data_IF_860389130111
#
_entry.id   IF_860389130111
#
_cell.length_a   1.000
_cell.length_b   1.000
_cell.length_c   1.000
_cell.angle_alpha   90.00
_cell.angle_beta   90.00
_cell.angle_gamma   90.00
#
_symmetry.space_group_name_H-M   'P 1'
#
loop_
_entity.id
_entity.type
_entity.pdbx_description
1 polymer ?
#
# COMPACT_ATOMS: atom_id res chain seq x y z
N UNK A 1 4.32 33.51 -11.01
CA UNK A 1 4.07 31.83 -10.50
C UNK A 1 5.22 32.43 -9.17
N UNK A 2 4.36 31.77 -7.91
CA UNK A 2 4.97 31.98 -6.70
C UNK A 2 6.37 30.71 -6.37
N UNK A 3 7.30 31.31 -6.96
CA UNK A 3 8.84 30.44 -6.36
C UNK A 3 8.79 29.80 -5.49
N UNK A 4 8.12 28.24 -4.74
CA UNK A 4 8.02 27.77 -3.89
C UNK A 4 9.29 27.56 -3.25
N UNK A 5 9.65 27.93 -1.69
CA UNK A 5 10.93 27.91 -1.20
C UNK A 5 11.53 25.98 -1.69
N UNK A 6 13.06 26.54 -1.75
CA UNK A 6 13.86 25.27 -1.86
C UNK A 6 14.11 24.67 -0.73
N UNK A 7 13.56 23.50 -0.24
CA UNK A 7 14.17 22.20 0.66
C UNK A 7 15.64 22.30 0.33
N UNK A 8 16.12 22.84 1.24
CA UNK A 8 18.19 22.38 1.26
C UNK A 8 18.70 21.28 2.02
N UNK A 9 17.72 20.35 1.66
CA UNK A 9 18.72 18.65 2.03
C UNK A 9 20.18 18.80 1.67
N UNK A 10 20.93 19.25 0.56
CA UNK A 10 21.76 19.48 0.76
C UNK A 10 22.69 20.55 -0.08
N UNK A 11 23.24 21.60 1.26
CA UNK A 11 23.75 22.90 1.06
C UNK A 11 24.52 23.14 -0.30
N UNK A 12 25.08 22.31 -0.53
CA UNK A 12 26.14 22.68 -2.25
C UNK A 12 25.89 21.36 -2.74
N UNK A 13 24.10 20.98 -3.20
CA UNK A 13 23.55 20.26 -3.73
C UNK A 13 24.00 20.56 -5.27
N UNK A 14 23.56 19.68 -6.43
CA UNK A 14 24.22 20.39 -7.79
C UNK A 14 23.21 19.88 -8.54
N UNK A 15 21.77 19.42 -8.04
CA UNK A 15 20.80 18.38 -8.35
C UNK A 15 19.38 19.12 -8.06
N UNK A 16 18.49 19.63 -8.64
CA UNK A 16 16.78 20.41 -7.88
C UNK A 16 16.32 18.92 -8.76
N UNK A 17 15.12 18.93 -7.52
CA UNK A 17 14.56 17.98 -7.65
C UNK A 17 12.93 18.57 -7.73
N UNK A 18 12.09 18.24 -8.70
CA UNK A 18 10.49 19.09 -8.80
C UNK A 18 9.60 17.84 -8.35
N UNK A 19 8.80 17.94 -7.25
CA UNK A 19 8.07 17.12 -6.86
C UNK A 19 6.70 18.13 -7.32
N UNK A 20 5.83 17.17 -8.12
CA UNK A 20 4.56 18.10 -8.59
C UNK A 20 3.42 17.00 -7.92
N UNK A 21 2.10 17.69 -7.54
CA UNK A 21 1.27 17.43 -6.74
C UNK A 21 1.68 16.21 -5.82
N UNK A 22 2.38 17.06 -4.68
CA UNK A 22 2.66 16.74 -3.53
C UNK A 22 1.90 16.17 -2.29
N UNK A 23 0.21 16.28 -2.62
CA UNK A 23 -0.75 16.42 -1.50
C UNK A 23 -1.45 15.25 -2.37
N UNK A 24 -0.95 14.76 -3.61
CA UNK A 24 -2.29 13.49 -4.50
C UNK A 24 -2.18 12.96 -3.17
N UNK A 25 -3.58 12.08 -3.55
CA UNK A 25 -4.38 11.17 -2.66
C UNK A 25 -3.31 9.78 -2.48
N UNK A 26 -2.65 9.47 -1.37
CA UNK A 26 -2.11 7.90 -1.66
C UNK A 26 -3.07 6.43 -1.49
N UNK A 27 -2.50 6.07 -2.34
CA UNK A 27 -3.67 4.52 -1.99
C UNK A 27 -4.85 4.69 -1.75
N UNK A 28 -5.55 4.97 -3.07
CA UNK A 28 -7.30 4.92 -3.48
C UNK A 28 -7.65 3.87 -3.72
N UNK A 29 -8.66 3.24 -3.36
CA UNK A 29 -9.72 2.25 -4.02
C UNK A 29 -10.03 2.66 -5.02
N UNK A 30 -10.22 3.91 -5.88
CA UNK A 30 -10.55 4.23 -6.63
C UNK A 30 -10.81 3.85 -8.00
N UNK A 31 -9.97 3.13 -8.51
CA UNK A 31 -9.68 1.96 -9.83
C UNK A 31 -9.97 0.81 -9.65
N UNK A 32 -10.96 0.53 -7.88
CA UNK A 32 -10.97 -1.21 -7.15
C UNK A 32 -12.12 -1.52 -7.76
N UNK A 33 -12.61 -2.76 -8.20
CA UNK A 33 -13.62 -3.14 -8.69
C UNK A 33 -14.45 -3.74 -7.00
N UNK A 34 -16.00 -3.68 -6.82
CA UNK A 34 -16.44 -4.31 -5.43
C UNK A 34 -16.41 -5.87 -6.03
N UNK A 35 -16.05 -6.69 -5.09
CA UNK A 35 -16.62 -8.10 -5.60
C UNK A 35 -17.57 -8.34 -5.65
N UNK A 36 -17.60 -9.10 -7.18
CA UNK A 36 -18.82 -9.60 -7.29
C UNK A 36 -19.67 -10.59 -6.74
N UNK A 37 -18.77 -11.36 -5.49
CA UNK A 37 -19.04 -12.87 -4.58
C UNK A 37 -19.19 -11.95 -3.27
N UNK A 38 -19.17 -10.35 -2.82
CA UNK A 38 -18.72 -9.76 -1.90
C UNK A 38 -20.19 -9.99 -0.57
N UNK A 39 -21.36 -10.89 -1.06
CA UNK A 39 -22.47 -10.95 -0.43
C UNK A 39 -22.78 -10.05 1.14
N UNK A 40 -22.98 -8.99 0.84
CA UNK A 40 -23.31 -7.54 1.04
C UNK A 40 -24.47 -8.31 2.63
N UNK A 41 -25.45 -9.20 2.23
CA UNK A 41 -26.21 -9.37 3.23
C UNK A 41 -25.52 -10.01 4.48
N UNK A 42 -24.31 -10.50 4.20
CA UNK A 42 -23.57 -11.69 5.55
C UNK A 42 -22.62 -10.61 6.03
N UNK A 43 -22.52 -9.61 5.57
CA UNK A 43 -21.19 -8.53 6.51
C UNK A 43 -21.69 -8.03 7.43
N UNK A 44 -20.29 -8.15 8.68
CA UNK A 44 -20.98 -7.58 9.86
C UNK A 44 -20.53 -6.46 9.82
N UNK A 45 -20.96 -5.46 10.58
CA UNK A 45 -20.93 -4.19 10.34
C UNK A 45 -19.63 -3.68 10.82
N UNK A 46 -18.70 -4.09 11.81
CA UNK A 46 -17.23 -4.41 11.80
C UNK A 46 -16.29 -4.20 10.13
N UNK A 47 -16.44 -5.62 9.74
CA UNK A 47 -16.08 -6.06 8.52
C UNK A 47 -16.30 -4.41 7.71
N UNK A 48 -18.01 -4.33 6.78
CA UNK A 48 -18.07 -2.59 6.39
C UNK A 48 -16.95 -2.09 6.45
N UNK A 49 -17.21 -1.13 7.97
CA UNK A 49 -16.22 -0.59 8.16
C UNK A 49 -14.97 -0.28 7.75
N UNK A 50 -14.46 -1.67 8.32
CA UNK A 50 -12.80 -2.12 8.12
C UNK A 50 -12.72 -2.31 6.53
N UNK A 51 -13.14 -2.24 5.41
CA UNK A 51 -13.54 -2.76 3.97
C UNK A 51 -13.62 -1.59 3.22
N UNK A 52 -14.64 -0.34 3.96
CA UNK A 52 -14.73 0.89 3.30
C UNK A 52 -13.45 2.15 2.74
N UNK A 53 -12.72 1.75 3.15
CA UNK A 53 -11.27 2.83 2.99
C UNK A 53 -10.86 1.91 1.44
N UNK A 54 -10.93 0.77 1.33
CA UNK A 54 -10.12 -0.31 0.07
C UNK A 54 -11.33 -0.03 -0.91
N UNK A 55 -12.51 -0.28 -0.67
CA UNK A 55 -13.58 -0.32 -1.57
C UNK A 55 -14.62 0.25 -1.92
N UNK A 56 -14.34 1.78 -2.89
CA UNK A 56 -14.75 2.48 -3.14
C UNK A 56 -16.36 2.42 -3.92
N UNK A 57 -17.56 3.26 -3.45
CA UNK A 57 -18.47 3.30 -4.26
C UNK A 57 -18.03 4.26 -5.76
N UNK A 58 -19.22 3.27 -6.39
CA UNK A 58 -19.05 4.41 -7.81
C UNK A 58 -19.14 5.54 -7.88
N UNK A 59 -19.17 6.90 -7.50
CA UNK A 59 -19.62 7.85 -7.62
C UNK A 59 -19.76 8.18 -9.05
N UNK A 60 -21.04 8.21 -10.07
CA UNK A 60 -21.49 8.42 -11.24
C UNK A 60 -20.83 10.09 -10.82
N UNK A 61 -19.91 10.41 -11.47
CA UNK A 61 -19.47 11.73 -12.50
C UNK A 61 -17.94 11.64 -12.53
N UNK A 62 -17.75 11.14 -13.00
CA UNK A 62 -16.41 11.41 -13.98
C UNK A 62 -15.93 13.18 -13.78
N UNK A 63 -17.27 14.02 -14.76
CA UNK A 63 -17.28 15.53 -14.27
C UNK A 63 -16.78 16.05 -13.11
N UNK A 64 -17.06 15.59 -11.79
CA UNK A 64 -16.80 16.47 -11.22
C UNK A 64 -14.83 16.19 -10.13
N UNK A 65 -14.41 14.91 -10.70
CA UNK A 65 -13.14 14.79 -10.63
C UNK A 65 -12.14 15.75 -11.28
N UNK A 66 -12.83 15.89 -12.35
CA UNK A 66 -11.51 16.67 -13.67
C UNK A 66 -11.69 17.87 -12.78
N UNK A 67 -13.51 18.72 -12.60
CA UNK A 67 -13.83 20.02 -12.27
C UNK A 67 -12.49 20.28 -10.63
N UNK A 68 -12.88 19.11 -9.86
CA UNK A 68 -11.75 19.56 -8.58
C UNK A 68 -10.22 19.23 -8.88
N UNK A 69 -9.76 18.76 -9.79
CA UNK A 69 -8.55 18.64 -10.65
C UNK A 69 -7.96 19.98 -10.74
N UNK A 70 -8.89 20.63 -11.27
CA UNK A 70 -8.93 21.84 -12.17
C UNK A 70 -8.99 22.91 -11.29
N UNK A 71 -10.02 22.76 -10.09
CA UNK A 71 -9.95 23.54 -9.37
C UNK A 71 -8.78 24.11 -7.88
N UNK A 72 -8.40 22.96 -7.82
CA UNK A 72 -7.31 23.04 -6.80
C UNK A 72 -5.99 22.72 -6.99
N UNK A 73 -5.96 23.53 -8.86
CA UNK A 73 -4.42 23.76 -8.89
C UNK A 73 -3.41 24.96 -9.01
N UNK A 74 -3.68 25.03 -7.80
CA UNK A 74 -2.70 25.71 -7.06
C UNK A 74 -1.89 24.51 -6.58
N UNK A 75 -1.01 24.07 -7.56
CA UNK A 75 -0.07 22.41 -7.57
C UNK A 75 1.09 22.90 -6.31
N UNK A 76 0.67 21.87 -5.61
CA UNK A 76 1.64 21.52 -4.69
C UNK A 76 3.01 21.22 -4.68
N UNK A 77 3.99 22.17 -5.40
CA UNK A 77 5.11 22.10 -6.06
C UNK A 77 6.16 21.97 -4.95
N UNK A 78 6.93 21.18 -4.58
CA UNK A 78 7.62 21.34 -3.84
C UNK A 78 9.23 21.07 -4.15
N UNK A 79 10.07 21.76 -4.17
CA UNK A 79 11.75 21.76 -5.02
C UNK A 79 12.72 21.41 -4.06
N UNK A 80 13.64 20.60 -3.83
CA UNK A 80 14.54 20.05 -3.11
C UNK A 80 15.98 19.81 -3.98
N UNK A 81 16.80 20.94 -3.15
CA UNK A 81 18.33 20.23 -3.63
C UNK A 81 19.14 19.34 -2.65
N UNK A 82 19.43 18.70 -3.69
CA UNK A 82 19.58 17.46 -3.49
C UNK A 82 21.60 17.33 -3.88
N UNK A 83 22.23 16.21 -3.98
CA UNK A 83 23.28 15.77 -4.38
C UNK A 83 23.86 14.46 -5.68
N UNK A 84 23.50 14.95 -6.36
CA UNK A 84 23.75 13.42 -7.69
C UNK A 84 24.40 12.77 -7.36
N UNK A 85 25.78 12.85 -6.71
CA UNK A 85 26.85 11.98 -6.19
C UNK A 85 26.09 10.74 -5.24
N UNK A 86 25.16 11.65 -3.77
CA UNK A 86 24.86 11.02 -3.22
C UNK A 86 23.65 10.07 -3.77
N UNK A 87 22.72 10.53 -5.01
CA UNK A 87 21.89 9.97 -5.10
C UNK A 87 22.21 8.57 -6.19
N UNK A 88 23.31 9.07 -6.74
CA UNK A 88 24.21 8.17 -7.69
C UNK A 88 24.20 6.51 -6.80
N UNK A 89 24.95 6.98 -5.64
CA UNK A 89 25.56 6.24 -4.95
C UNK A 89 24.14 5.23 -4.19
N UNK A 90 23.08 5.78 -4.07
CA UNK A 90 22.24 5.24 -2.98
C UNK A 90 21.21 4.45 -3.82
N UNK A 91 20.95 4.49 -4.85
CA UNK A 91 20.24 4.00 -6.10
C UNK A 91 19.93 3.93 -7.11
N UNK A 92 19.45 2.90 -7.31
CA UNK A 92 19.90 1.98 -8.66
C UNK A 92 18.76 2.79 -9.71
N UNK A 93 17.91 3.89 -9.52
CA UNK A 93 17.42 4.60 -10.15
C UNK A 93 17.78 5.99 -10.90
N UNK A 94 18.23 6.16 -9.56
CA UNK A 94 18.78 7.94 -9.87
C UNK A 94 20.18 7.68 -10.62
N UNK A 95 20.93 6.65 -10.09
CA UNK A 95 22.14 6.06 -11.07
C UNK A 95 22.01 6.02 -12.14
N UNK A 96 20.62 5.46 -12.83
CA UNK A 96 20.57 5.33 -14.31
C UNK A 96 20.30 6.38 -15.03
N UNK A 97 19.01 7.01 -14.28
CA UNK A 97 18.78 8.50 -14.52
C UNK A 97 19.64 9.66 -14.81
N UNK A 98 21.02 9.53 -14.23
CA UNK A 98 21.73 10.75 -13.76
C UNK A 98 23.50 10.07 -14.42
N UNK A 99 23.33 8.68 -15.15
CA UNK A 99 24.51 8.38 -16.12
C UNK A 99 24.06 8.33 -17.54
N UNK A 100 22.90 8.34 -17.50
CA UNK A 100 21.98 8.30 -18.97
C UNK A 100 21.78 9.69 -19.29
N UNK A 101 21.76 10.02 -20.19
CA UNK A 101 21.18 11.56 -20.67
C UNK A 101 19.84 10.99 -20.75
N UNK A 102 18.71 10.57 -20.08
CA UNK A 102 17.50 10.19 -20.10
C UNK A 102 16.92 11.70 -20.17
N UNK A 103 15.89 11.82 -21.03
CA UNK A 103 14.77 13.13 -21.33
C UNK A 103 14.63 13.94 -19.76
N UNK A 104 15.94 14.50 -19.28
CA UNK A 104 15.93 15.49 -18.33
C UNK A 104 15.48 16.51 -18.80
N UNK A 105 14.81 17.58 -18.17
CA UNK A 105 14.02 18.89 -19.09
C UNK A 105 15.88 19.77 -18.46
N UNK A 106 16.24 20.77 -19.79
CA UNK A 106 17.38 21.61 -19.83
C UNK A 106 17.47 21.98 -17.90
N UNK A 107 18.83 21.72 -17.67
CA UNK A 107 18.81 22.13 -16.08
C UNK A 107 18.61 23.76 -15.71
N UNK A 108 17.90 23.47 -14.66
CA UNK A 108 17.71 25.05 -13.86
C UNK A 108 18.89 25.91 -13.98
N UNK A 109 18.67 26.86 -13.80
CA UNK A 109 20.56 27.88 -13.88
C UNK A 109 20.16 27.68 -12.21
N UNK A 110 21.83 27.74 -12.17
CA UNK A 110 22.93 27.10 -10.96
C UNK A 110 22.44 25.50 -10.51
N UNK A 111 22.17 24.30 -11.10
CA UNK A 111 22.30 23.29 -11.38
C UNK A 111 22.68 22.92 -12.43
N UNK A 112 23.34 21.42 -11.50
CA UNK A 112 23.96 20.66 -13.06
C UNK A 112 22.83 19.70 -13.45
N UNK A 113 21.66 19.35 -12.86
CA UNK A 113 20.77 18.31 -13.17
C UNK A 113 19.82 18.82 -12.64
N UNK A 114 18.52 18.68 -13.20
CA UNK A 114 16.88 19.17 -12.94
C UNK A 114 16.17 17.76 -12.98
N UNK A 115 15.47 17.20 -11.85
CA UNK A 115 14.67 16.27 -12.31
C UNK A 115 13.02 16.36 -11.80
N UNK A 116 11.93 15.86 -12.23
CA UNK A 116 10.85 15.93 -12.13
C UNK A 116 10.17 14.75 -11.42
N UNK A 117 9.27 14.53 -10.50
CA UNK A 117 8.90 13.67 -9.83
C UNK A 117 7.37 14.09 -10.10
N UNK A 118 5.97 13.24 -9.66
CA UNK A 118 4.67 13.85 -9.24
C UNK A 118 3.86 12.61 -8.35
N UNK A 119 3.04 12.87 -7.87
CA UNK A 119 2.11 12.51 -7.57
C UNK A 119 2.45 11.67 -6.09
N UNK A 120 3.86 11.47 -5.57
CA UNK A 120 4.77 11.07 -4.38
C UNK A 120 3.98 12.19 -3.19
N UNK A 121 3.57 11.63 -1.77
CA UNK A 121 3.60 12.50 -0.78
C UNK A 121 5.02 13.10 -0.30
N UNK A 122 4.49 14.65 -0.24
CA UNK A 122 5.69 15.16 0.00
C UNK A 122 6.75 15.05 1.46
N UNK A 123 5.80 14.75 2.06
CA UNK A 123 6.77 14.16 3.73
C UNK A 123 7.61 13.33 3.28
N UNK A 124 7.13 12.19 2.70
CA UNK A 124 7.32 10.71 2.78
C UNK A 124 8.47 11.16 1.72
N UNK A 125 8.99 11.91 0.85
CA UNK A 125 9.66 12.01 -0.07
C UNK A 125 10.63 12.70 0.52
N UNK A 126 10.58 13.63 1.06
CA UNK A 126 11.05 14.77 1.70
C UNK A 126 12.04 13.64 3.27
N UNK A 127 11.46 12.98 3.53
CA UNK A 127 11.96 11.36 4.29
C UNK A 127 13.32 10.96 3.44
N UNK A 128 12.66 10.30 2.52
CA UNK A 128 13.54 9.67 1.58
C UNK A 128 14.87 10.31 1.10
N UNK A 129 14.25 11.56 0.54
CA UNK A 129 15.92 12.18 0.37
C UNK A 129 16.76 12.37 1.47
N UNK A 130 15.93 12.74 3.00
CA UNK A 130 17.28 12.84 3.73
C UNK A 130 18.06 11.83 4.26
N UNK A 131 17.35 10.49 4.09
CA UNK A 131 18.06 9.32 4.33
C UNK A 131 19.21 9.36 3.06
N UNK A 132 18.75 9.07 2.18
CA UNK A 132 19.49 9.77 0.86
C UNK A 132 21.01 10.02 1.33
N UNK A 133 20.95 11.32 1.68
CA UNK A 133 22.05 12.52 2.53
C UNK A 133 22.55 12.33 3.35
N UNK A 134 22.23 11.20 4.19
CA UNK A 134 23.02 10.95 5.86
C UNK A 134 22.55 11.35 6.67
N UNK A 135 21.15 12.52 6.64
CA UNK A 135 20.58 13.40 7.58
C UNK A 135 19.84 12.86 8.45
N UNK A 136 20.57 12.13 9.38
CA UNK A 136 19.53 11.20 10.21
C UNK A 136 19.07 11.74 11.48
N UNK A 137 19.40 12.65 11.83
CA UNK A 137 18.84 13.78 12.76
C UNK A 137 17.38 14.43 12.01
N UNK A 138 17.18 14.36 10.91
CA UNK A 138 15.83 14.86 10.30
C UNK A 138 15.35 13.83 10.28
N UNK A 139 15.28 12.41 10.65
CA UNK A 139 14.31 11.37 10.15
C UNK A 139 13.90 10.57 11.59
N UNK A 140 12.73 10.91 11.73
CA UNK A 140 11.46 10.77 13.09
C UNK A 140 11.92 8.88 13.51
N UNK A 141 12.41 8.50 14.40
CA UNK A 141 12.81 7.36 15.39
C UNK A 141 10.99 6.30 15.06
N UNK A 142 9.75 7.48 15.07
CA UNK A 142 8.65 6.38 14.96
C UNK A 142 7.75 7.42 13.90
N UNK A 143 7.03 6.36 12.87
CA UNK A 143 6.33 6.81 12.02
C UNK A 143 4.97 5.76 12.48
N UNK A 144 3.61 6.16 11.39
CA UNK A 144 2.85 5.79 11.18
C UNK A 144 2.88 4.56 10.22
N UNK A 145 1.75 3.45 10.19
CA UNK A 145 1.94 2.64 9.12
C UNK A 145 1.72 3.42 7.60
N UNK A 146 0.82 4.28 7.69
CA UNK A 146 0.41 5.55 6.26
C UNK A 146 1.98 5.67 5.33
N UNK A 147 2.46 6.47 6.50
CA UNK A 147 3.63 7.11 5.94
C UNK A 147 4.82 6.06 5.87
N UNK A 148 4.94 4.71 6.51
CA UNK A 148 6.04 3.69 6.43
C UNK A 148 5.86 3.33 4.68
N UNK A 149 4.25 2.86 4.35
CA UNK A 149 4.20 2.43 3.20
C UNK A 149 4.15 3.60 2.44
N UNK A 150 4.42 4.85 2.67
CA UNK A 150 4.62 5.86 1.33
C UNK A 150 6.26 5.59 1.18
N UNK A 151 6.85 5.92 2.24
CA UNK A 151 8.15 5.35 1.89
C UNK A 151 8.50 4.02 1.19
N UNK A 152 7.96 2.82 1.82
CA UNK A 152 8.11 1.69 1.31
C UNK A 152 8.01 1.88 -0.66
N UNK A 153 7.01 2.35 -1.00
CA UNK A 153 6.55 2.49 -2.30
C UNK A 153 7.68 3.08 -2.78
N UNK A 154 8.33 4.47 -2.51
CA UNK A 154 9.80 5.04 -2.86
C UNK A 154 10.71 4.51 -2.91
N UNK A 155 10.85 3.39 -1.98
CA UNK A 155 12.31 2.84 -1.89
C UNK A 155 12.22 2.19 -2.70
N UNK A 156 10.95 1.13 -3.36
CA UNK A 156 10.91 -0.08 -4.12
C UNK A 156 11.22 0.84 -5.71
N UNK A 157 10.18 1.88 -5.88
CA UNK A 157 10.31 2.72 -7.03
C UNK A 157 11.65 3.05 -7.01
N UNK A 158 12.26 3.94 -6.47
CA UNK A 158 13.60 4.25 -6.29
C UNK A 158 14.99 3.30 -6.32
N UNK A 159 14.24 2.23 -6.34
CA UNK A 159 15.35 0.62 -5.83
C UNK A 159 16.81 1.38 -4.64
N UNK A 160 16.29 2.00 -3.70
CA UNK A 160 16.97 1.82 -2.55
C UNK A 160 17.34 1.63 -1.20
N UNK A 161 16.59 0.18 -1.76
CA UNK A 161 16.46 -1.03 -0.23
C UNK A 161 17.25 -1.04 0.69
N UNK A 162 18.71 -0.94 0.33
CA UNK A 162 19.63 -1.04 1.04
C UNK A 162 20.42 -0.39 2.27
N UNK A 163 19.83 1.19 2.11
CA UNK A 163 20.26 2.40 2.57
C UNK A 163 18.67 2.32 3.42
N UNK A 164 17.82 1.85 3.61
CA UNK A 164 16.77 1.50 4.25
C UNK A 164 16.01 0.73 4.98
N UNK A 165 17.22 -0.49 5.26
CA UNK A 165 17.04 -1.88 5.74
C UNK A 165 16.78 -1.41 6.73
N UNK A 166 17.96 -0.60 8.02
CA UNK A 166 18.36 -0.17 9.18
C UNK A 166 16.76 0.70 9.66
N UNK A 167 16.43 1.18 9.26
CA UNK A 167 15.48 2.61 9.42
C UNK A 167 14.18 0.76 9.28
N UNK A 168 14.02 0.68 8.41
CA UNK A 168 12.62 -0.17 8.30
C UNK A 168 12.53 -0.79 9.39
N UNK A 169 13.93 -1.95 9.92
CA UNK A 169 13.98 -2.45 11.43
C UNK A 169 13.49 -1.26 12.74
N UNK A 170 14.25 -0.28 12.45
CA UNK A 170 13.32 0.77 13.53
C UNK A 170 12.15 1.48 13.37
N UNK A 171 11.52 1.39 12.63
CA UNK A 171 9.93 1.76 12.59
C UNK A 171 9.04 0.56 12.68
N UNK A 172 9.53 -0.67 12.38
CA UNK A 172 8.65 -2.16 12.69
C UNK A 172 8.81 -2.19 13.92
N UNK A 173 9.86 -1.78 15.04
CA UNK A 173 10.68 -1.76 16.32
C UNK A 173 8.98 -0.47 17.17
N UNK A 174 9.32 0.32 16.60
CA UNK A 174 8.15 1.64 17.28
C UNK A 174 6.87 1.83 16.74
N UNK A 175 6.45 0.89 15.27
CA UNK A 175 5.09 1.20 15.56
C UNK A 175 3.84 -0.04 15.38
N UNK A 176 2.99 0.22 15.07
CA UNK A 176 2.01 -0.97 15.40
C UNK A 176 2.02 -1.80 14.41
N UNK A 177 3.04 -2.05 13.28
CA UNK A 177 2.78 -2.67 12.23
C UNK A 177 3.34 -4.33 12.24
N UNK A 178 3.25 -4.44 13.68
CA UNK A 178 3.63 -6.27 14.37
C UNK A 178 2.52 -6.68 14.81
N UNK A 179 1.26 -5.59 14.61
CA UNK A 179 0.02 -5.77 15.22
C UNK A 179 -0.61 -6.29 14.60
N UNK A 180 -0.90 -7.00 13.82
CA UNK A 180 -2.17 -7.51 12.55
C UNK A 180 -3.49 -7.92 13.10
N UNK A 181 -4.07 -6.90 12.90
CA UNK A 181 -5.96 -7.17 12.76
C UNK A 181 -6.19 -8.34 12.78
N UNK A 182 -7.09 -9.02 12.80
CA UNK A 182 -7.48 -10.24 11.87
C UNK A 182 -8.60 -9.60 11.06
N UNK A 183 -8.40 -8.90 10.45
CA UNK A 183 -9.47 -8.27 9.76
C UNK A 183 -8.43 -7.91 8.03
N UNK A 184 -9.55 -7.93 7.65
CA UNK A 184 -8.99 -7.33 5.42
C UNK A 184 -9.74 -5.54 5.83
N UNK A 185 -8.59 -4.87 5.57
CA UNK A 185 -8.45 -3.33 5.26
C UNK A 185 -7.30 -2.83 4.62
N UNK A 186 -7.32 -1.37 4.71
CA UNK A 186 -6.30 -0.62 3.82
C UNK A 186 -4.67 -0.92 5.14
N UNK A 187 -4.44 -0.67 6.12
CA UNK A 187 -3.78 -0.97 7.00
C UNK A 187 -3.49 -2.34 6.85
N UNK A 188 -4.06 -3.26 6.66
CA UNK A 188 -3.23 -5.09 6.13
C UNK A 188 -2.73 -4.83 5.15
N UNK A 189 -3.34 -3.85 3.78
CA UNK A 189 -2.78 -4.09 2.72
C UNK A 189 -1.39 -2.87 3.19
N UNK A 190 -1.36 -2.03 3.87
CA UNK A 190 0.33 -1.09 3.89
C UNK A 190 1.17 -2.71 4.77
N UNK A 191 0.60 -3.05 5.92
CA UNK A 191 1.73 -3.94 6.23
C UNK A 191 1.97 -4.90 5.48
N UNK A 192 1.43 -5.72 4.35
CA UNK A 192 1.59 -6.49 3.19
C UNK A 192 2.75 -5.86 2.58
N UNK A 193 2.34 -4.10 2.20
CA UNK A 193 3.48 -3.87 0.56
C UNK A 193 4.87 -3.83 1.58
N UNK A 194 5.04 -3.07 3.13
CA UNK A 194 6.00 -2.97 3.90
C UNK A 194 6.69 -4.18 4.05
N UNK A 195 6.03 -5.15 4.36
CA UNK A 195 6.89 -6.54 4.77
C UNK A 195 6.89 -7.17 3.19
N UNK A 196 6.83 -6.99 2.13
CA UNK A 196 7.06 -7.51 0.91
C UNK A 196 8.47 -6.61 0.53
N UNK A 197 7.87 -5.11 0.80
CA UNK A 197 10.03 -4.24 -0.01
C UNK A 197 10.79 -4.38 0.96
N UNK A 198 10.33 -4.28 2.40
CA UNK A 198 11.36 -5.05 3.27
C UNK A 198 11.29 -6.52 3.64
N UNK A 199 11.02 -7.54 2.83
CA UNK A 199 11.34 -8.84 3.03
C UNK A 199 11.19 -9.29 4.47
N UNK A 200 10.69 -8.71 4.89
CA UNK A 200 10.04 -9.14 6.43
C UNK A 200 9.27 -10.72 6.57
N UNK A 201 9.72 -11.61 6.37
CA UNK A 201 8.93 -12.88 5.99
C UNK A 201 7.94 -13.18 7.36
N UNK A 202 8.25 -12.91 8.33
CA UNK A 202 7.29 -13.32 9.64
C UNK A 202 6.08 -12.46 9.32
N UNK A 203 6.32 -11.51 9.11
CA UNK A 203 4.76 -9.69 8.95
C UNK A 203 4.16 -10.16 7.80
N UNK A 204 4.95 -10.69 6.82
CA UNK A 204 4.69 -11.18 5.40
C UNK A 204 3.59 -12.52 5.52
N UNK A 205 4.45 -13.53 6.44
CA UNK A 205 3.50 -14.37 6.41
C UNK A 205 2.36 -14.49 7.13
N UNK A 206 2.44 -13.52 8.23
CA UNK A 206 0.91 -13.16 8.76
C UNK A 206 -0.29 -12.57 8.50
N UNK A 207 0.24 -11.35 7.76
CA UNK A 207 -0.57 -10.33 6.92
C UNK A 207 -1.45 -11.17 5.95
N UNK A 208 -0.64 -12.67 5.25
CA UNK A 208 -0.87 -12.85 3.65
C UNK A 208 -2.41 -14.02 4.44
N UNK A 209 -1.65 -14.54 5.63
CA UNK A 209 -2.86 -15.58 6.46
C UNK A 209 -4.16 -14.83 6.58
N UNK A 210 -3.96 -13.45 7.42
CA UNK A 210 -5.18 -12.87 7.22
C UNK A 210 -6.08 -12.50 6.03
N UNK A 211 -5.45 -11.80 5.16
CA UNK A 211 -5.84 -11.85 3.76
C UNK A 211 -6.43 -12.99 3.21
N UNK A 212 -6.13 -13.96 3.40
CA UNK A 212 -6.88 -15.57 2.72
C UNK A 212 -7.96 -15.66 3.45
N UNK A 213 -7.92 -15.64 4.80
CA UNK A 213 -9.06 -15.51 6.18
C UNK A 213 -10.23 -15.03 5.88
N UNK A 214 -9.89 -13.39 5.28
CA UNK A 214 -10.75 -12.31 5.57
C UNK A 214 -11.24 -11.65 4.59
N UNK A 215 -10.22 -11.27 3.33
CA UNK A 215 -10.58 -11.07 2.28
C UNK A 215 -11.93 -11.62 1.28
N UNK A 216 -12.99 -11.45 0.76
CA UNK A 216 -13.93 -12.01 0.17
C UNK A 216 -13.44 -12.22 -1.18
N UNK A 217 -12.86 -11.81 -1.83
CA UNK A 217 -12.11 -12.44 -3.80
C UNK A 217 -10.85 -11.85 -3.22
N UNK A 218 -10.31 -11.78 -4.33
CA UNK A 218 -8.73 -11.00 -5.03
C UNK A 218 -8.71 -9.74 -3.90
N UNK A 219 -7.30 -9.44 -3.33
CA UNK A 219 -7.29 -8.43 -2.71
C UNK A 219 -6.85 -7.26 -4.09
N UNK A 220 -7.58 -6.73 -3.43
CA UNK A 220 -7.14 -5.14 -3.79
C UNK A 220 -5.73 -4.52 -3.70
N UNK A 221 -5.09 -3.94 -4.54
CA UNK A 221 -3.32 -3.85 -4.87
C UNK A 221 -3.91 -2.33 -4.06
N UNK A 222 -4.37 -0.95 -4.42
CA UNK A 222 -5.04 0.33 -4.16
C UNK A 222 -3.49 1.04 -4.96
N UNK A 223 -2.86 0.84 -6.01
CA UNK A 223 -2.21 0.85 -6.98
C UNK A 223 -0.32 0.91 -6.20
N UNK A 224 -0.64 -0.19 -4.95
CA UNK A 224 0.29 -0.70 -3.97
C UNK A 224 1.58 -1.21 -4.65
N UNK A 225 2.90 -1.01 -4.92
CA UNK A 225 3.55 -2.45 -5.68
C UNK A 225 3.81 -3.68 -4.84
N UNK A 226 2.26 -4.32 -4.73
CA UNK A 226 2.25 -5.99 -4.65
C UNK A 226 2.16 -6.45 -5.85
N UNK A 227 2.83 -7.64 -6.10
CA UNK A 227 2.90 -8.10 -7.24
C UNK A 227 1.46 -9.14 -7.37
N UNK A 228 1.44 -8.81 -9.00
CA UNK A 228 0.05 -9.99 -9.01
C UNK A 228 0.39 -11.26 -8.72
N UNK A 229 1.38 -11.94 -8.60
CA UNK A 229 2.02 -13.19 -8.55
C UNK A 229 1.31 -13.66 -6.81
N UNK A 230 1.59 -12.12 -5.68
CA UNK A 230 0.82 -12.21 -4.30
C UNK A 230 0.05 -12.32 -4.20
N UNK A 231 -0.74 -11.42 -5.05
CA UNK A 231 -2.45 -11.48 -5.38
C UNK A 231 -2.99 -12.66 -5.47
N UNK A 232 -2.54 -13.05 -6.92
CA UNK A 232 -3.09 -14.40 -7.16
C UNK A 232 -2.78 -16.05 -6.52
N UNK A 233 -1.61 -15.56 -5.52
CA UNK A 233 -1.89 -16.92 -4.14
C UNK A 233 -2.64 -16.17 -3.49
N UNK A 234 -2.88 -15.51 -2.95
CA UNK A 234 -3.67 -15.13 -1.54
C UNK A 234 -4.93 -15.24 -1.85
N UNK A 235 -5.38 -15.41 -3.32
CA UNK A 235 -6.58 -15.83 -3.96
C UNK A 235 -6.54 -17.15 -4.08
N UNK A 236 -5.68 -17.89 -5.08
CA UNK A 236 -5.68 -19.55 -5.07
C UNK A 236 -6.19 -19.97 -3.92
N UNK A 237 -5.18 -19.69 -2.53
CA UNK A 237 -5.01 -19.72 -1.13
C UNK A 237 -6.86 -20.17 -0.71
N UNK A 238 -6.82 -18.69 -0.54
CA UNK A 238 -8.38 -18.43 0.09
C UNK A 238 -9.80 -19.30 -0.55
N UNK A 239 -9.38 -19.60 -2.36
CA UNK A 239 -10.31 -20.32 -3.01
C UNK A 239 -10.43 -22.35 -2.43
N UNK A 240 -8.63 -22.68 -2.27
CA UNK A 240 -9.15 -24.06 -1.98
C UNK A 240 -9.22 -24.19 -0.05
N UNK A 241 -8.91 -23.07 0.67
CA UNK A 241 -9.37 -22.96 1.64
C UNK A 241 -10.69 -23.27 1.98
N UNK A 242 -11.65 -22.75 1.27
CA UNK A 242 -12.98 -22.35 1.41
C UNK A 242 -13.57 -23.58 0.83
N UNK A 243 -12.98 -24.41 -0.31
CA UNK A 243 -13.48 -25.51 -1.23
C UNK A 243 -13.20 -26.72 -0.22
N UNK A 244 -11.96 -26.90 0.91
CA UNK A 244 -11.85 -27.83 1.96
C UNK A 244 -13.31 -27.72 3.20
N UNK A 245 -13.10 -26.40 3.42
CA UNK A 245 -14.48 -26.06 4.44
C UNK A 245 -15.72 -26.59 3.93
N UNK A 246 -16.29 -26.52 2.89
CA UNK A 246 -17.36 -26.72 2.26
C UNK A 246 -17.18 -27.98 2.30
N UNK A 247 -16.26 -28.91 1.79
CA UNK A 247 -16.51 -30.08 1.84
C UNK A 247 -16.29 -31.00 2.93
N UNK A 248 -15.54 -30.55 4.25
CA UNK A 248 -15.95 -30.84 5.56
C UNK A 248 -17.71 -30.57 5.82
N UNK A 249 -17.90 -29.52 5.67
CA UNK A 249 -19.19 -29.56 6.15
C UNK A 249 -20.23 -30.00 5.62
N UNK A 250 -20.16 -30.52 3.76
CA UNK A 250 -21.08 -31.81 3.13
C UNK A 250 -20.73 -32.97 3.71
N UNK A 251 -19.58 -33.18 4.45
CA UNK A 251 -19.12 -34.93 4.64
C UNK A 251 -19.96 -35.08 5.98
N UNK A 252 -19.85 -34.02 7.24
CA UNK A 252 -20.10 -33.98 8.14
C UNK A 252 -22.08 -34.04 8.09
N UNK A 253 -22.75 -33.43 7.33
CA UNK A 253 -23.97 -33.53 6.86
C UNK A 253 -24.57 -34.78 6.48
N UNK A 254 -23.95 -35.25 5.72
CA UNK A 254 -23.92 -36.21 4.82
C UNK A 254 -23.92 -37.71 6.11
N UNK A 255 -23.28 -37.58 7.58
CA UNK A 255 -22.97 -38.45 8.14
C UNK A 255 -24.10 -38.48 9.00
N UNK A 256 -24.11 -36.98 9.34
CA UNK A 256 -25.82 -36.74 10.83
C UNK A 256 -26.95 -36.98 9.79
N UNK A 257 -27.09 -37.13 8.65
CA UNK A 257 -28.16 -37.66 7.99
C UNK A 257 -28.14 -39.08 7.38
N UNK A 258 -27.22 -39.77 7.10
CA UNK A 258 -27.21 -41.11 7.44
C UNK A 258 -27.51 -41.58 9.04
N UNK A 259 -27.50 -41.05 9.62
CA UNK A 259 -27.62 -41.97 11.02
C UNK A 259 -28.67 -41.25 11.89
N UNK A 260 -29.55 -40.67 11.14
CA UNK A 260 -30.58 -39.82 11.65
C UNK A 260 -31.57 -41.43 11.81
N UNK A 261 -32.12 -40.88 13.22
CA UNK A 261 -32.83 -42.00 13.74
C UNK A 261 -34.41 -42.37 13.31
N UNK A 262 -35.16 -42.57 12.95
CA UNK A 262 -36.61 -42.93 12.59
C UNK A 262 -37.22 -42.67 13.60
N UNK A 263 -37.64 -41.26 14.44
CA UNK A 263 -38.76 -40.55 14.83
C UNK A 263 -40.00 -41.31 14.62
N UNK A 264 -40.57 -42.32 14.71
CA UNK A 264 -41.67 -42.99 14.35
C UNK A 264 -42.57 -43.99 15.80
N UNK A 265 -42.58 -43.30 16.69
CA UNK A 265 -43.12 -43.68 17.57
C UNK A 265 -43.92 -42.53 18.01
N UNK A 266 -45.11 -42.68 17.21
CA UNK A 266 -46.84 -41.65 17.49
C UNK A 266 -47.35 -42.96 18.67
N UNK A 267 -47.57 -42.55 19.71
CA UNK A 267 -48.29 -43.05 20.65
C UNK A 267 -49.83 -42.98 20.35
N UNK A 268 -50.13 -43.93 19.89
CA UNK A 268 -52.07 -44.41 19.20
C UNK A 268 -52.90 -43.11 20.29
N UNK A 269 -53.54 -42.19 19.98
CA UNK A 269 -54.47 -41.97 21.03
C UNK A 269 -55.39 -42.51 21.21
N UNK A 270 -56.22 -43.10 22.41
CA UNK A 270 -57.82 -43.66 22.70
C UNK A 270 -58.67 -42.40 22.41
N UNK A 271 -59.95 -42.34 22.07
CA UNK A 271 -61.00 -42.46 21.53
C UNK A 271 -61.66 -43.30 20.50
#
# INVERSE_FOLDING_TARGET
MAISAVNEVHPDGDTLFILRHSDAPFATGEFEERWSNALPGYQTEASKRNEDPVVTRRHETVEEYSSLVQANSQSSHLRFRLSSALLIDTSSYFKKSLSEKWNTPDPESGYKWTLEGKDWDGEAFLLLMNILHNKVRAVPRDIGPEMFAKVAVLVDYYGCHEVFELWADVWISSSDIESVKPCYSRQLLFQLTISWVFRKRKIFRHVTDVAVRTSRGPIHTLGLPIPNAVVDAIERERIVSIRILIQGIKKYWEELNCHGVGFSDRPKAPA
#
